data_IF_207537110114
#
_entry.id   IF_207537110114
#
_cell.length_a   1.000
_cell.length_b   1.000
_cell.length_c   1.000
_cell.angle_alpha   90.00
_cell.angle_beta   90.00
_cell.angle_gamma   90.00
#
_symmetry.space_group_name_H-M   'P 1'
#
loop_
_entity.id
_entity.type
_entity.pdbx_description
1 polymer ?
#
# COMPACT_ATOMS: atom_id res chain seq x y z
N UNK A 1 4.63 -47.45 23.35
CA UNK A 1 5.39 -46.23 22.70
C UNK A 1 4.81 -45.57 21.53
N UNK A 2 3.78 -44.56 22.10
CA UNK A 2 2.87 -43.77 20.50
C UNK A 2 3.61 -42.19 20.24
N UNK A 3 4.43 -42.66 19.33
CA UNK A 3 4.87 -41.37 18.61
C UNK A 3 4.14 -40.58 18.06
N UNK A 4 3.29 -39.30 18.68
CA UNK A 4 3.39 -38.27 17.75
C UNK A 4 4.03 -37.45 16.81
N UNK A 5 3.33 -37.29 15.48
CA UNK A 5 4.06 -36.73 14.55
C UNK A 5 3.50 -35.09 14.64
N UNK A 6 4.41 -34.38 15.28
CA UNK A 6 3.94 -33.03 14.89
C UNK A 6 4.04 -32.35 13.63
N UNK A 7 3.06 -31.83 13.39
CA UNK A 7 2.83 -30.87 11.60
C UNK A 7 3.36 -30.09 11.98
N UNK A 8 4.96 -29.56 11.59
CA UNK A 8 5.36 -28.21 11.30
C UNK A 8 5.22 -27.48 10.01
N UNK A 9 3.90 -26.52 10.37
CA UNK A 9 3.54 -25.70 9.28
C UNK A 9 4.59 -25.09 9.65
N UNK A 10 4.91 -24.15 8.35
CA UNK A 10 6.16 -23.50 7.73
C UNK A 10 5.74 -22.26 7.35
N UNK A 11 5.55 -21.20 8.18
CA UNK A 11 4.73 -19.80 7.97
C UNK A 11 5.85 -19.09 6.64
N UNK A 12 5.19 -19.25 5.46
CA UNK A 12 5.88 -18.26 4.85
C UNK A 12 5.11 -17.01 4.54
N UNK A 13 5.62 -15.45 4.20
CA UNK A 13 5.10 -14.31 4.25
C UNK A 13 4.43 -13.53 3.59
N UNK A 14 3.64 -14.79 2.54
CA UNK A 14 2.41 -14.04 1.86
C UNK A 14 1.13 -14.55 2.16
N UNK A 15 0.16 -13.61 2.78
CA UNK A 15 -0.87 -14.14 3.14
C UNK A 15 -2.16 -14.77 2.62
N UNK A 16 -1.92 -14.95 1.43
CA UNK A 16 -2.20 -15.08 0.17
C UNK A 16 -2.34 -15.99 -0.60
N UNK A 17 -1.56 -17.48 -0.45
CA UNK A 17 -1.21 -18.15 -1.12
C UNK A 17 -1.44 -20.04 -0.04
N UNK A 18 -2.07 -20.18 -1.09
CA UNK A 18 -2.79 -21.61 -0.39
C UNK A 18 -1.91 -23.06 -0.81
N UNK A 19 -1.07 -23.59 0.16
CA UNK A 19 -0.22 -24.48 -0.47
C UNK A 19 -1.26 -25.91 -0.27
N UNK A 20 -1.63 -26.41 -1.16
CA UNK A 20 -2.38 -27.96 -1.44
C UNK A 20 -0.82 -28.85 -1.00
N UNK A 21 -0.93 -29.12 -0.43
CA UNK A 21 -0.45 -30.31 0.11
C UNK A 21 -1.03 -31.79 -1.14
N UNK A 22 -0.09 -32.01 -2.19
CA UNK A 22 -0.41 -33.00 -2.80
C UNK A 22 0.28 -34.70 -2.11
N UNK A 23 -0.52 -35.64 -2.25
CA UNK A 23 -0.42 -36.56 -1.76
C UNK A 23 1.80 -36.86 -1.81
N UNK A 24 2.41 -37.51 -0.81
CA UNK A 24 3.60 -37.42 -0.97
C UNK A 24 4.68 -38.29 -1.27
N UNK A 25 4.08 -38.75 -2.75
CA UNK A 25 4.61 -39.77 -3.69
C UNK A 25 4.23 -39.21 -5.36
N UNK A 26 3.98 -37.96 -5.55
CA UNK A 26 4.00 -37.06 -7.12
C UNK A 26 5.10 -36.53 -7.08
N UNK A 27 5.67 -36.28 -7.54
CA UNK A 27 7.21 -35.52 -7.70
C UNK A 27 6.60 -33.77 -8.80
N UNK A 28 5.24 -33.47 -8.51
CA UNK A 28 5.04 -32.43 -8.83
C UNK A 28 5.36 -31.42 -8.22
N UNK A 29 6.63 -30.36 -8.86
CA UNK A 29 6.20 -28.94 -8.50
C UNK A 29 5.18 -28.31 -7.47
N UNK A 30 5.47 -28.29 -6.24
CA UNK A 30 4.03 -27.75 -5.89
C UNK A 30 4.16 -25.99 -6.11
N UNK A 31 3.18 -26.20 -6.93
CA UNK A 31 2.41 -24.83 -7.67
C UNK A 31 1.92 -24.31 -6.68
N UNK A 32 2.19 -22.73 -6.34
CA UNK A 32 1.36 -21.76 -5.62
C UNK A 32 0.09 -21.49 -6.07
N UNK A 33 -0.92 -22.08 -5.66
CA UNK A 33 -2.38 -21.87 -5.82
C UNK A 33 -2.89 -20.43 -5.72
N UNK A 34 -2.32 -19.12 -5.96
CA UNK A 34 -3.18 -18.10 -5.56
C UNK A 34 -4.61 -18.39 -5.42
N UNK A 35 -5.67 -17.72 -4.54
CA UNK A 35 -7.09 -18.21 -4.31
C UNK A 35 -8.15 -17.61 -5.23
N UNK A 36 -8.98 -18.66 -6.26
CA UNK A 36 -9.10 -18.11 -6.98
C UNK A 36 -10.22 -16.71 -7.31
N UNK A 37 -10.65 -15.92 -5.75
CA UNK A 37 -11.16 -14.74 -5.84
C UNK A 37 -9.70 -13.76 -5.95
N UNK A 38 -9.01 -13.99 -5.81
CA UNK A 38 -7.63 -13.52 -5.78
C UNK A 38 -6.99 -13.32 -7.16
N UNK A 39 -7.04 -14.08 -7.42
CA UNK A 39 -7.08 -14.52 -8.96
C UNK A 39 -7.80 -13.51 -10.19
N UNK A 40 -9.05 -13.73 -10.34
CA UNK A 40 -10.14 -13.06 -10.63
C UNK A 40 -9.89 -11.71 -10.70
N UNK A 41 -9.84 -10.84 -9.45
CA UNK A 41 -9.58 -9.90 -9.37
C UNK A 41 -8.25 -8.87 -9.86
N UNK A 42 -7.08 -10.27 -9.80
CA UNK A 42 -5.61 -9.55 -10.24
C UNK A 42 -5.86 -9.46 -12.01
N UNK A 43 -6.72 -10.02 -12.53
CA UNK A 43 -6.54 -10.04 -14.07
C UNK A 43 -7.71 -9.11 -14.79
N UNK A 44 -8.39 -8.65 -13.75
CA UNK A 44 -9.44 -7.79 -14.39
C UNK A 44 -9.38 -6.27 -13.52
N UNK A 45 -8.95 -6.34 -12.64
CA UNK A 45 -8.24 -4.93 -11.69
C UNK A 45 -7.12 -4.20 -12.04
N UNK A 46 -6.26 -4.97 -11.49
CA UNK A 46 -5.28 -4.45 -11.73
C UNK A 46 -4.60 -3.35 -13.23
N UNK A 47 -5.20 -4.30 -14.44
CA UNK A 47 -5.00 -3.34 -16.01
C UNK A 47 -5.75 -2.19 -15.52
N UNK A 48 -6.63 -2.29 -14.87
CA UNK A 48 -8.00 -0.74 -14.86
C UNK A 48 -6.73 0.34 -13.71
N UNK A 49 -6.98 -0.23 -12.71
CA UNK A 49 -5.94 0.60 -11.83
C UNK A 49 -4.61 1.43 -12.28
N UNK A 50 -3.72 0.57 -13.00
CA UNK A 50 -2.58 0.50 -13.96
C UNK A 50 -3.19 1.93 -15.22
N UNK A 51 -4.37 1.88 -15.50
CA UNK A 51 -4.44 2.72 -16.38
C UNK A 51 -4.97 4.32 -15.96
N UNK A 52 -5.68 3.94 -14.65
CA UNK A 52 -5.71 4.91 -14.03
C UNK A 52 -4.43 6.06 -13.75
N UNK A 53 -3.60 5.05 -12.90
CA UNK A 53 -2.35 5.62 -12.79
C UNK A 53 -1.35 6.28 -13.99
N UNK A 54 -1.20 5.76 -14.92
CA UNK A 54 -0.87 6.36 -16.43
C UNK A 54 -1.77 7.07 -16.48
N UNK A 55 -2.87 7.67 -16.58
CA UNK A 55 -3.59 8.69 -16.80
C UNK A 55 -3.02 10.03 -15.86
N UNK A 56 -3.53 9.81 -14.26
CA UNK A 56 -2.94 10.69 -13.46
C UNK A 56 -1.19 11.01 -13.97
N UNK A 57 -0.06 10.39 -14.29
CA UNK A 57 1.20 10.91 -15.01
C UNK A 57 1.20 11.38 -16.09
N UNK A 58 0.06 11.24 -16.96
CA UNK A 58 -0.48 12.29 -18.13
C UNK A 58 -0.99 13.69 -17.84
N UNK A 59 -0.76 13.68 -16.75
CA UNK A 59 -1.96 15.04 -16.00
C UNK A 59 -2.64 16.08 -16.28
N UNK A 60 -3.51 14.65 -17.03
CA UNK A 60 -5.39 15.30 -17.56
C UNK A 60 -6.06 15.38 -16.44
N UNK A 61 -6.05 15.51 -15.14
CA UNK A 61 -6.65 16.19 -14.56
C UNK A 61 -6.42 17.74 -14.53
N UNK A 62 -5.37 18.15 -14.85
CA UNK A 62 -5.23 19.31 -15.33
C UNK A 62 -5.76 20.20 -16.43
N UNK A 63 -6.41 19.34 -17.38
CA UNK A 63 -7.48 19.79 -18.30
C UNK A 63 -8.89 19.02 -17.95
N UNK A 64 -9.15 19.33 -16.80
CA UNK A 64 -10.45 18.90 -16.22
C UNK A 64 -11.05 17.36 -16.72
N UNK A 65 -10.21 16.28 -17.10
CA UNK A 65 -10.67 15.26 -16.73
C UNK A 65 -10.24 14.87 -15.41
N UNK A 66 -11.49 13.98 -14.47
CA UNK A 66 -11.70 13.76 -13.53
C UNK A 66 -11.55 11.93 -13.58
N UNK A 67 -9.89 11.83 -12.51
CA UNK A 67 -9.61 10.21 -12.24
C UNK A 67 -10.51 9.57 -10.90
N UNK A 68 -11.13 8.28 -11.22
CA UNK A 68 -11.49 7.97 -9.57
C UNK A 68 -10.83 8.42 -8.79
N UNK A 69 -11.12 8.72 -7.34
CA UNK A 69 -10.19 8.83 -5.89
C UNK A 69 -10.97 8.05 -5.06
N UNK A 70 -10.51 7.87 -4.31
CA UNK A 70 -11.07 8.08 -2.62
C UNK A 70 -10.61 8.76 -1.64
N UNK A 71 -11.83 9.58 -1.29
CA UNK A 71 -11.16 10.43 -0.30
C UNK A 71 -12.15 9.79 1.14
N UNK A 72 -10.99 9.98 2.35
CA UNK A 72 -11.15 9.71 3.77
C UNK A 72 -11.72 10.75 4.44
N UNK A 73 -13.13 10.61 4.73
CA UNK A 73 -13.97 11.86 5.22
C UNK A 73 -14.44 11.46 6.79
N UNK A 74 -14.10 12.70 7.62
CA UNK A 74 -14.64 11.59 9.36
C UNK A 74 -14.57 12.45 10.20
N UNK A 75 -15.02 12.70 11.45
CA UNK A 75 -15.06 13.45 12.66
C UNK A 75 -13.35 13.33 13.11
N UNK A 76 -12.09 14.20 13.61
CA UNK A 76 -11.31 14.31 14.58
C UNK A 76 -11.33 13.18 15.55
N UNK A 77 -10.15 11.62 15.42
CA UNK A 77 -9.88 10.49 16.07
C UNK A 77 -11.42 9.66 15.86
N UNK A 78 -11.84 9.59 14.52
CA UNK A 78 -12.63 8.73 13.77
C UNK A 78 -12.04 7.63 13.36
N UNK A 79 -10.77 7.41 13.75
CA UNK A 79 -10.32 6.29 12.96
C UNK A 79 -9.18 6.66 11.36
N UNK A 80 -9.31 7.27 11.07
CA UNK A 80 -9.04 8.01 9.37
C UNK A 80 -7.60 7.39 9.41
N UNK A 81 -6.43 8.00 10.25
CA UNK A 81 -5.16 7.53 10.02
C UNK A 81 -5.35 6.12 10.02
N UNK A 82 -5.87 5.27 11.17
CA UNK A 82 -5.80 3.94 10.93
C UNK A 82 -6.05 3.06 9.88
N UNK A 83 -7.25 3.22 9.56
CA UNK A 83 -7.57 2.66 8.21
C UNK A 83 -6.47 3.05 7.19
N UNK A 84 -6.05 4.37 6.93
CA UNK A 84 -4.88 4.49 6.35
C UNK A 84 -3.70 3.34 6.65
N UNK A 85 -3.31 3.23 7.84
CA UNK A 85 -2.11 3.29 7.77
C UNK A 85 -2.09 1.00 7.93
N UNK A 86 -3.22 0.60 7.56
CA UNK A 86 -3.77 -0.81 7.80
C UNK A 86 -3.25 -0.61 6.10
N UNK A 87 -3.98 0.00 5.17
CA UNK A 87 -4.07 -0.08 4.11
C UNK A 87 -2.43 0.23 3.29
N UNK A 88 -1.79 1.07 3.79
CA UNK A 88 -0.34 1.39 3.19
C UNK A 88 0.71 0.58 3.60
N UNK A 89 0.61 -0.13 5.27
CA UNK A 89 1.50 -1.08 5.57
C UNK A 89 2.53 -0.10 6.27
N UNK A 90 1.65 1.18 6.74
CA UNK A 90 2.89 2.26 7.28
C UNK A 90 2.80 2.72 8.80
N UNK A 91 3.30 3.70 9.71
CA UNK A 91 2.26 4.64 10.48
C UNK A 91 2.45 6.23 10.05
N UNK A 92 1.38 6.55 9.86
CA UNK A 92 0.99 7.80 9.51
C UNK A 92 1.37 8.36 10.67
N UNK A 93 1.53 9.84 10.69
CA UNK A 93 1.67 10.55 12.24
C UNK A 93 0.79 10.58 12.90
N UNK A 94 0.94 10.41 14.36
CA UNK A 94 0.24 10.41 15.28
C UNK A 94 0.33 11.60 16.36
N UNK A 95 -0.52 12.23 16.80
CA UNK A 95 0.04 13.53 18.16
C UNK A 95 -1.21 13.96 18.62
N UNK A 96 -1.13 14.90 19.75
CA UNK A 96 -2.37 15.49 20.50
C UNK A 96 -2.71 16.66 19.41
N UNK A 97 -3.85 17.12 18.70
CA UNK A 97 -4.23 17.79 18.11
C UNK A 97 -5.00 17.17 16.50
N UNK A 98 -4.60 18.49 15.60
CA UNK A 98 -5.00 18.29 14.11
C UNK A 98 -3.46 17.42 13.63
N UNK A 99 -3.87 16.06 13.35
CA UNK A 99 -2.47 15.36 12.36
C UNK A 99 -2.26 15.52 10.92
N UNK A 100 -3.63 16.18 10.49
CA UNK A 100 -3.51 16.20 8.84
C UNK A 100 -3.98 17.99 8.83
N UNK A 101 -2.75 18.62 8.55
CA UNK A 101 -2.85 20.26 8.44
C UNK A 101 -2.34 20.37 6.72
N UNK A 102 -2.27 19.69 6.45
CA UNK A 102 -2.32 19.36 4.94
C UNK A 102 -3.32 18.29 3.75
N UNK A 103 -3.80 18.22 2.84
CA UNK A 103 -4.23 17.48 2.18
C UNK A 103 -3.01 16.38 1.89
N UNK A 104 -3.13 14.76 2.28
CA UNK A 104 -2.22 13.74 1.90
C UNK A 104 -3.12 13.38 0.94
N UNK A 105 -2.44 13.08 -0.14
CA UNK A 105 -2.39 12.25 -1.47
C UNK A 105 -1.95 10.89 -1.22
N UNK A 106 -2.37 9.86 -0.53
CA UNK A 106 -2.01 8.58 -0.85
C UNK A 106 -1.51 7.92 -2.47
N UNK A 107 -0.78 7.06 -2.72
CA UNK A 107 -0.84 6.52 -3.64
C UNK A 107 -0.11 5.60 -3.94
N UNK A 108 -0.84 4.15 -3.87
CA UNK A 108 -0.07 2.88 -3.63
C UNK A 108 -0.03 2.32 -5.01
N UNK A 109 1.21 1.62 -5.52
CA UNK A 109 0.96 1.64 -6.85
C UNK A 109 2.09 0.14 -6.56
N UNK A 110 2.30 -0.59 -7.17
CA UNK A 110 2.36 -2.31 -7.86
C UNK A 110 3.88 -2.05 -7.89
N UNK A 111 5.06 -3.24 -7.87
CA UNK A 111 6.01 -3.00 -7.93
C UNK A 111 6.85 -4.77 -8.32
N UNK A 112 7.52 -4.79 -9.27
CA UNK A 112 8.21 -5.59 -9.70
C UNK A 112 9.29 -6.06 -8.59
N UNK A 113 9.96 -4.95 -7.36
CA UNK A 113 10.76 -5.16 -6.71
C UNK A 113 10.28 -5.73 -5.63
N UNK A 114 11.01 -6.36 -4.89
CA UNK A 114 10.74 -7.59 -3.55
C UNK A 114 10.87 -5.97 -2.31
N UNK A 115 11.78 -4.98 -2.33
CA UNK A 115 11.59 -4.21 -1.43
C UNK A 115 10.90 -3.04 -1.82
N UNK A 116 9.49 -2.38 -0.86
CA UNK A 116 8.60 -1.53 -0.85
C UNK A 116 9.69 0.06 -1.24
N UNK A 117 9.56 0.38 -2.37
CA UNK A 117 9.76 2.15 -1.86
C UNK A 117 8.65 3.12 -1.79
N UNK A 118 8.95 3.98 -0.79
CA UNK A 118 8.58 4.76 -0.34
C UNK A 118 9.01 6.44 -0.35
N UNK A 119 8.16 7.41 -1.20
CA UNK A 119 8.59 8.69 -1.19
C UNK A 119 7.43 9.85 -0.94
N UNK A 120 8.40 10.89 -0.49
CA UNK A 120 7.54 12.52 -0.37
C UNK A 120 7.23 12.90 -1.72
N UNK A 121 6.40 14.27 -1.91
CA UNK A 121 6.62 14.60 -3.19
C UNK A 121 5.76 15.93 -2.78
N UNK A 122 6.58 16.89 -2.53
CA UNK A 122 5.80 18.18 -2.24
C UNK A 122 6.38 19.52 -3.22
N UNK A 123 6.40 20.39 -3.49
CA UNK A 123 7.25 21.65 -3.83
C UNK A 123 8.00 21.35 -4.72
N UNK A 124 7.46 20.53 -6.00
CA UNK A 124 8.54 20.18 -6.84
C UNK A 124 9.89 18.75 -6.38
N UNK A 125 9.87 18.92 -5.07
CA UNK A 125 10.81 18.05 -4.63
C UNK A 125 10.31 16.41 -4.43
N UNK A 126 10.78 15.28 -4.31
CA UNK A 126 11.21 14.19 -4.09
C UNK A 126 11.64 13.46 -3.13
N UNK A 127 11.59 13.45 -2.31
CA UNK A 127 12.24 12.95 -0.79
C UNK A 127 11.79 11.33 -0.44
N UNK A 128 13.05 10.17 -1.01
CA UNK A 128 12.91 8.92 -0.46
C UNK A 128 12.88 9.06 0.81
N UNK A 129 12.11 7.62 1.45
CA UNK A 129 12.11 7.71 2.95
C UNK A 129 12.02 5.71 3.46
N UNK A 130 11.29 5.64 4.37
CA UNK A 130 11.35 4.29 4.74
C UNK A 130 10.45 4.24 5.95
N UNK A 131 9.87 3.05 6.21
CA UNK A 131 8.62 2.78 7.28
C UNK A 131 8.95 3.38 8.45
N UNK A 132 10.18 3.37 8.56
CA UNK A 132 10.95 3.98 10.07
C UNK A 132 11.13 5.06 10.58
N UNK A 133 10.63 6.27 9.68
CA UNK A 133 11.03 7.44 9.34
C UNK A 133 10.14 8.37 8.47
N UNK A 134 9.27 7.82 8.01
CA UNK A 134 8.27 8.35 7.14
C UNK A 134 6.98 9.08 7.89
N UNK A 135 6.87 8.21 9.26
CA UNK A 135 6.30 9.66 10.35
C UNK A 135 6.97 11.21 10.38
N UNK A 136 8.27 11.23 10.37
CA UNK A 136 8.77 12.72 10.65
C UNK A 136 8.72 12.75 9.79
N UNK A 137 9.08 12.35 8.49
CA UNK A 137 8.96 12.73 7.10
C UNK A 137 7.83 13.90 6.77
N UNK A 138 6.83 13.12 7.11
CA UNK A 138 5.57 13.92 6.81
C UNK A 138 5.33 15.00 7.90
N UNK A 139 5.60 14.77 9.17
CA UNK A 139 5.80 15.74 9.90
C UNK A 139 6.48 16.96 9.31
N UNK A 140 7.52 16.79 9.20
CA UNK A 140 8.75 17.69 8.63
C UNK A 140 8.40 18.43 6.99
N UNK A 141 7.85 17.65 6.36
CA UNK A 141 7.03 18.44 4.76
C UNK A 141 6.04 19.14 5.03
N UNK A 142 4.65 18.66 5.99
CA UNK A 142 3.96 19.22 6.75
C UNK A 142 4.02 20.64 6.89
N UNK A 143 5.19 20.86 8.12
CA UNK A 143 5.32 22.13 8.63
C UNK A 143 5.92 23.19 7.55
N UNK A 144 6.93 22.53 6.83
CA UNK A 144 6.94 23.34 5.23
C UNK A 144 6.09 23.61 4.49
N UNK A 145 5.16 23.18 4.11
CA UNK A 145 4.08 23.21 2.60
C UNK A 145 2.61 23.91 3.99
N UNK A 146 2.49 23.88 5.07
CA UNK A 146 0.99 24.10 5.41
C UNK A 146 0.37 25.59 5.00
N UNK A 147 -0.85 24.73 4.52
CA UNK A 147 -1.88 26.06 4.12
C UNK A 147 -1.54 25.94 2.60
N UNK A 148 -0.36 25.82 1.82
CA UNK A 148 0.07 26.50 0.80
C UNK A 148 0.29 25.01 -0.63
N UNK A 149 0.45 23.77 -0.25
CA UNK A 149 0.61 22.84 -1.17
C UNK A 149 -0.29 21.21 -0.31
N UNK A 150 -0.64 20.37 -1.42
CA UNK A 150 -0.95 19.37 -1.11
C UNK A 150 0.80 18.39 -0.78
N UNK A 151 0.39 17.25 -0.15
CA UNK A 151 1.45 16.80 0.37
C UNK A 151 1.22 15.01 -0.74
N UNK A 152 2.41 14.51 -1.48
CA UNK A 152 1.95 13.43 -1.64
C UNK A 152 2.87 12.33 -1.32
N UNK A 153 2.01 11.31 -0.82
CA UNK A 153 3.03 10.16 -0.32
C UNK A 153 2.66 8.99 -1.82
N UNK A 154 4.11 8.60 -1.93
CA UNK A 154 4.25 7.07 -2.74
C UNK A 154 4.68 6.14 -2.28
N UNK A 155 3.96 5.06 -2.01
CA UNK A 155 4.04 3.75 -2.15
C UNK A 155 4.39 2.48 -2.96
N UNK A 156 5.35 1.88 -2.98
CA UNK A 156 5.88 1.19 -4.36
C UNK A 156 5.36 -0.73 -3.40
N UNK A 157 4.22 -1.39 -3.68
CA UNK A 157 4.94 -2.65 -3.21
C UNK A 157 4.50 -3.72 -3.98
N UNK A 158 5.13 -4.72 -3.49
CA UNK A 158 5.23 -6.06 -4.33
C UNK A 158 3.74 -6.33 -4.70
#
# INVERSE_FOLDING_TARGET
MGGSKKHVVTRTSSPSLAIVQANPHDNREVVPIEAPIISSYNDRIRPLLDTVDRLRNLNVMREGIQLPTIVVVGDQSSGKSSVLDSLAGISLPRGQGICTRVPLVMRLQRSSSPVPEIWLEYSDKIVPTDEEHIAEAICAATDVIAGKFTLYLGIKCV
#
